data_IF_486218241392
#
_entry.id   IF_486218241392
#
_cell.length_a   1.000
_cell.length_b   1.000
_cell.length_c   1.000
_cell.angle_alpha   90.00
_cell.angle_beta   90.00
_cell.angle_gamma   90.00
#
_symmetry.space_group_name_H-M   'P 1'
#
loop_
_entity.id
_entity.type
_entity.pdbx_description
1 polymer ?
#
# COMPACT_ATOMS: atom_id res chain seq x y z
N UNK A 1 -66.75 -32.83 -13.70
CA UNK A 1 -66.08 -30.44 -13.72
C UNK A 1 -65.75 -29.97 -12.01
N UNK A 2 -66.57 -30.43 -11.41
CA UNK A 2 -66.59 -29.10 -10.13
C UNK A 2 -64.63 -30.11 -9.38
N UNK A 3 -64.74 -31.34 -9.47
CA UNK A 3 -63.92 -31.70 -8.78
C UNK A 3 -62.01 -31.34 -9.95
N UNK A 4 -62.55 -31.29 -11.08
CA UNK A 4 -61.07 -31.37 -11.79
C UNK A 4 -60.76 -29.51 -11.60
N UNK A 5 -61.90 -28.78 -11.05
CA UNK A 5 -61.12 -27.37 -11.25
C UNK A 5 -61.00 -27.24 -9.91
N UNK A 6 -61.34 -27.97 -8.31
CA UNK A 6 -60.71 -27.67 -7.34
C UNK A 6 -59.34 -28.33 -7.12
N UNK A 7 -58.60 -29.31 -8.32
CA UNK A 7 -57.23 -29.83 -7.95
C UNK A 7 -56.19 -28.91 -8.90
N UNK A 8 -56.98 -28.27 -10.24
CA UNK A 8 -56.34 -27.23 -10.77
C UNK A 8 -55.59 -26.00 -9.83
N UNK A 9 -56.96 -25.20 -9.27
CA UNK A 9 -56.53 -24.02 -8.53
C UNK A 9 -55.50 -24.54 -7.07
N UNK A 10 -55.74 -25.68 -6.99
CA UNK A 10 -55.22 -26.08 -5.83
C UNK A 10 -53.22 -26.49 -6.32
N UNK A 11 -53.09 -26.77 -7.42
CA UNK A 11 -51.44 -26.79 -8.49
C UNK A 11 -51.32 -25.27 -8.39
N UNK A 12 -52.10 -24.26 -8.51
CA UNK A 12 -52.18 -22.78 -9.23
C UNK A 12 -51.36 -22.14 -7.64
N UNK A 13 -52.15 -22.40 -6.70
CA UNK A 13 -51.72 -22.06 -5.65
C UNK A 13 -50.56 -22.52 -4.51
N UNK A 14 -50.31 -24.26 -4.64
CA UNK A 14 -48.89 -23.99 -4.84
C UNK A 14 -47.77 -23.95 -5.73
N UNK A 15 -47.82 -23.62 -6.56
CA UNK A 15 -46.82 -23.05 -7.49
C UNK A 15 -46.53 -21.20 -7.15
N UNK A 16 -47.50 -20.76 -6.72
CA UNK A 16 -47.45 -19.03 -6.53
C UNK A 16 -46.76 -18.88 -5.14
N UNK A 17 -46.89 -19.77 -4.28
CA UNK A 17 -45.67 -19.85 -3.18
C UNK A 17 -44.25 -20.54 -3.51
N UNK A 18 -44.26 -21.07 -4.61
CA UNK A 18 -42.68 -21.78 -5.26
C UNK A 18 -42.00 -20.54 -5.53
N UNK A 19 -42.91 -20.29 -6.58
CA UNK A 19 -42.07 -18.30 -7.07
C UNK A 19 -42.03 -17.60 -6.49
N UNK A 20 -42.08 -17.44 -5.25
CA UNK A 20 -41.75 -16.53 -4.18
C UNK A 20 -40.43 -16.33 -3.43
N UNK A 21 -39.87 -18.05 -3.14
CA UNK A 21 -38.89 -18.77 -2.61
C UNK A 21 -37.34 -18.22 -3.44
N UNK A 22 -37.70 -18.72 -4.82
CA UNK A 22 -36.45 -18.38 -5.56
C UNK A 22 -36.10 -17.23 -6.34
N UNK A 23 -37.08 -16.18 -5.88
CA UNK A 23 -36.42 -14.61 -6.10
C UNK A 23 -36.32 -13.53 -5.28
N UNK A 24 -35.41 -13.90 -4.09
CA UNK A 24 -35.21 -12.77 -2.98
C UNK A 24 -33.58 -12.21 -3.32
N UNK A 25 -33.22 -12.55 -4.35
CA UNK A 25 -32.15 -11.48 -5.12
C UNK A 25 -32.48 -10.06 -4.30
N UNK A 26 -31.50 -9.87 -3.47
CA UNK A 26 -32.38 -8.37 -2.94
C UNK A 26 -31.76 -7.42 -4.16
N UNK A 27 -32.80 -6.52 -4.52
CA UNK A 27 -33.23 -5.49 -5.90
C UNK A 27 -31.73 -4.77 -5.88
N UNK A 28 -30.84 -4.71 -4.39
CA UNK A 28 -29.77 -3.59 -4.78
C UNK A 28 -28.54 -4.42 -5.61
N UNK A 29 -28.63 -5.39 -5.85
CA UNK A 29 -27.35 -6.38 -6.03
C UNK A 29 -27.50 -6.76 -7.91
N UNK A 30 -29.02 -5.94 -8.62
CA UNK A 30 -29.42 -5.99 -9.45
C UNK A 30 -28.51 -4.79 -10.66
N UNK A 31 -27.97 -3.34 -9.66
CA UNK A 31 -27.50 -2.84 -10.56
C UNK A 31 -25.62 -2.82 -10.35
N UNK A 32 -25.16 -3.79 -9.53
CA UNK A 32 -23.92 -3.64 -9.13
C UNK A 32 -23.07 -4.17 -10.66
N UNK A 33 -21.87 -3.49 -10.71
CA UNK A 33 -21.16 -3.53 -11.74
C UNK A 33 -20.60 -4.89 -11.54
N UNK A 34 -19.95 -5.54 -13.03
CA UNK A 34 -19.20 -6.96 -12.83
C UNK A 34 -18.23 -7.07 -11.61
N UNK A 35 -17.05 -5.70 -11.96
CA UNK A 35 -16.23 -5.59 -10.45
C UNK A 35 -16.69 -5.98 -9.41
N UNK A 36 -17.81 -5.26 -9.04
CA UNK A 36 -18.41 -5.35 -7.59
C UNK A 36 -18.75 -6.39 -7.27
N UNK A 37 -19.66 -7.13 -7.77
CA UNK A 37 -20.25 -8.72 -8.39
C UNK A 37 -19.17 -9.48 -8.10
N UNK A 38 -17.96 -9.30 -8.55
CA UNK A 38 -16.90 -10.29 -7.95
C UNK A 38 -16.50 -10.35 -7.26
N UNK A 39 -15.78 -8.77 -6.44
CA UNK A 39 -15.07 -8.93 -5.44
C UNK A 39 -15.97 -9.31 -4.35
N UNK A 40 -17.49 -8.93 -4.34
CA UNK A 40 -18.54 -9.67 -3.39
C UNK A 40 -18.53 -10.53 -3.50
N UNK A 41 -18.05 -11.95 -4.39
CA UNK A 41 -18.02 -13.04 -4.61
C UNK A 41 -16.76 -13.82 -3.89
N UNK A 42 -16.00 -12.86 -4.22
CA UNK A 42 -14.57 -13.41 -3.56
C UNK A 42 -14.16 -13.12 -2.32
N UNK A 43 -14.76 -11.94 -1.56
CA UNK A 43 -15.00 -11.91 -0.07
C UNK A 43 -15.97 -12.66 0.61
N UNK A 44 -16.56 -12.73 -0.16
CA UNK A 44 -17.90 -13.89 0.50
C UNK A 44 -17.29 -15.56 0.59
N UNK A 45 -16.12 -15.42 -0.12
CA UNK A 45 -15.62 -17.08 -0.19
C UNK A 45 -14.51 -16.88 0.61
N UNK A 46 -13.44 -16.36 1.27
CA UNK A 46 -12.50 -16.29 2.06
C UNK A 46 -13.13 -15.51 3.27
N UNK A 47 -13.99 -14.79 3.47
CA UNK A 47 -14.66 -14.54 5.13
C UNK A 47 -15.71 -15.57 5.54
N UNK A 48 -15.84 -16.58 4.81
CA UNK A 48 -16.70 -17.84 5.20
C UNK A 48 -16.86 -18.58 6.42
N UNK A 49 -17.59 -18.68 6.85
CA UNK A 49 -17.47 -19.28 8.52
C UNK A 49 -16.46 -20.79 7.63
N UNK A 50 -17.10 -21.37 6.90
CA UNK A 50 -16.27 -22.78 6.48
C UNK A 50 -14.74 -22.75 6.50
N UNK A 51 -13.96 -21.67 6.34
CA UNK A 51 -12.53 -21.14 6.13
C UNK A 51 -11.97 -20.76 8.09
N UNK A 52 -12.82 -20.95 8.82
CA UNK A 52 -13.05 -20.67 10.10
C UNK A 52 -11.87 -19.44 10.60
N UNK A 53 -11.89 -18.00 9.83
CA UNK A 53 -10.77 -17.12 10.02
C UNK A 53 -9.36 -17.22 8.83
N UNK A 54 -9.09 -18.40 8.82
CA UNK A 54 -8.00 -18.55 7.78
C UNK A 54 -6.82 -18.51 8.10
N UNK A 55 -6.46 -19.08 9.82
CA UNK A 55 -5.72 -18.97 10.79
C UNK A 55 -4.11 -19.66 10.36
N UNK A 56 -3.32 -18.90 10.14
CA UNK A 56 -2.27 -19.59 9.88
C UNK A 56 -2.15 -21.10 9.94
N UNK A 57 -1.40 -21.89 8.73
CA UNK A 57 -0.80 -23.37 9.37
C UNK A 57 -2.66 -23.93 9.47
N UNK A 58 -3.83 -23.52 9.04
CA UNK A 58 -5.29 -23.99 9.39
C UNK A 58 -5.61 -24.92 7.98
N UNK A 59 -6.73 -25.59 7.90
CA UNK A 59 -7.43 -25.82 6.20
C UNK A 59 -7.95 -24.52 5.65
N UNK A 60 -8.41 -23.93 6.57
CA UNK A 60 -8.87 -22.36 6.11
C UNK A 60 -8.06 -21.60 5.24
N UNK A 61 -6.68 -21.58 5.54
CA UNK A 61 -5.74 -20.80 5.19
C UNK A 61 -5.09 -21.64 3.85
N UNK A 62 -5.43 -22.88 3.82
CA UNK A 62 -5.29 -24.28 2.66
C UNK A 62 -6.30 -23.84 1.55
N UNK A 63 -7.28 -24.06 1.94
CA UNK A 63 -8.36 -23.35 0.98
C UNK A 63 -8.44 -22.31 0.59
N UNK A 64 -8.35 -20.83 1.46
CA UNK A 64 -8.14 -19.97 0.51
C UNK A 64 -6.83 -19.44 -0.43
N UNK A 65 -5.61 -20.26 -0.41
CA UNK A 65 -4.34 -20.66 -1.08
C UNK A 65 -5.49 -21.33 -2.41
N UNK A 66 -5.82 -22.48 -2.15
CA UNK A 66 -6.55 -23.45 -3.18
C UNK A 66 -7.59 -21.88 -4.38
N UNK A 67 -8.03 -21.59 -3.81
CA UNK A 67 -9.24 -20.77 -4.23
C UNK A 67 -8.47 -19.43 -4.86
N UNK A 68 -7.34 -18.98 -4.60
CA UNK A 68 -6.54 -17.91 -4.94
C UNK A 68 -5.96 -18.35 -6.59
N UNK A 69 -5.32 -18.90 -6.23
CA UNK A 69 -4.54 -20.27 -7.17
C UNK A 69 -5.43 -20.44 -8.14
N UNK A 70 -7.09 -21.12 -8.07
CA UNK A 70 -7.44 -21.50 -9.21
C UNK A 70 -8.04 -19.62 -9.76
N UNK A 71 -8.42 -18.79 -8.93
CA UNK A 71 -8.68 -17.62 -9.71
C UNK A 71 -7.84 -16.99 -10.59
N UNK A 72 -6.61 -17.23 -10.64
CA UNK A 72 -5.19 -16.97 -10.43
C UNK A 72 -5.62 -17.80 -12.19
N UNK A 73 -5.23 -18.91 -12.67
CA UNK A 73 -5.71 -19.93 -13.23
C UNK A 73 -6.92 -19.21 -14.22
N UNK A 74 -8.17 -19.19 -13.76
CA UNK A 74 -9.21 -19.05 -14.82
C UNK A 74 -9.04 -17.21 -15.23
N UNK A 75 -7.99 -16.53 -14.81
CA UNK A 75 -7.80 -15.24 -15.70
C UNK A 75 -6.71 -15.40 -16.19
N UNK A 76 -5.57 -16.81 -16.38
CA UNK A 76 -5.05 -16.86 -17.34
C UNK A 76 -3.57 -15.57 -16.61
N UNK A 77 -3.32 -15.97 -15.76
CA UNK A 77 -2.63 -15.60 -14.58
C UNK A 77 -1.14 -17.04 -14.39
N UNK A 78 -0.15 -16.82 -15.20
CA UNK A 78 0.60 -18.08 -14.76
C UNK A 78 0.85 -18.53 -13.29
N UNK A 79 0.88 -19.48 -12.73
CA UNK A 79 1.23 -19.87 -11.53
C UNK A 79 2.84 -20.20 -11.52
N UNK A 80 3.44 -19.24 -10.47
CA UNK A 80 4.87 -19.67 -10.41
C UNK A 80 4.91 -20.71 -8.99
N UNK A 81 3.99 -20.80 -8.13
CA UNK A 81 3.69 -21.64 -7.16
C UNK A 81 3.06 -22.68 -7.07
N UNK A 82 2.94 -24.05 -6.61
CA UNK A 82 1.65 -24.98 -6.75
C UNK A 82 0.61 -24.38 -6.44
N UNK A 83 -0.62 -24.93 -7.02
CA UNK A 83 -2.30 -24.75 -6.70
C UNK A 83 -2.48 -24.54 -5.52
N UNK A 84 -1.93 -25.41 -4.52
CA UNK A 84 -2.32 -25.58 -2.96
C UNK A 84 -1.20 -24.23 -2.49
N UNK A 85 -0.85 -23.66 -3.14
CA UNK A 85 0.67 -22.41 -2.74
C UNK A 85 2.16 -23.29 -2.17
N UNK A 86 2.92 -22.77 -1.89
CA UNK A 86 4.24 -23.07 -1.72
C UNK A 86 4.05 -23.68 -0.33
N UNK A 87 4.51 -24.25 0.12
CA UNK A 87 4.95 -24.58 1.48
C UNK A 87 5.82 -23.48 2.19
N UNK A 88 5.96 -23.41 3.41
CA UNK A 88 7.00 -22.87 4.23
C UNK A 88 6.79 -23.40 6.02
N UNK A 89 8.13 -23.43 6.56
CA UNK A 89 7.95 -23.84 8.07
C UNK A 89 8.44 -22.57 8.73
N UNK A 90 7.42 -22.63 10.02
CA UNK A 90 8.08 -21.30 10.88
C UNK A 90 8.30 -22.41 12.55
N UNK A 91 9.15 -22.11 12.94
CA UNK A 91 9.50 -22.84 14.30
C UNK A 91 8.81 -21.88 15.77
N UNK A 92 7.50 -22.73 15.93
CA UNK A 92 6.88 -21.73 16.96
C UNK A 92 7.76 -22.20 18.50
N UNK A 93 7.58 -21.11 19.60
CA UNK A 93 8.27 -21.05 20.79
C UNK A 93 7.66 -22.48 21.59
N UNK A 94 6.76 -23.15 21.27
CA UNK A 94 6.39 -24.45 21.90
C UNK A 94 7.55 -25.72 21.42
N UNK A 95 8.75 -25.32 20.15
CA UNK A 95 9.20 -26.28 19.75
C UNK A 95 8.55 -26.96 18.27
N UNK A 96 7.14 -26.76 18.04
CA UNK A 96 6.78 -26.95 16.93
C UNK A 96 6.92 -26.53 15.68
N UNK A 97 6.75 -26.56 14.66
CA UNK A 97 6.82 -25.89 13.54
C UNK A 97 5.28 -25.24 12.77
N UNK A 98 4.88 -24.71 12.84
CA UNK A 98 3.72 -24.06 12.32
C UNK A 98 3.74 -24.05 10.05
N UNK A 99 3.20 -24.80 9.74
CA UNK A 99 3.35 -25.14 8.38
C UNK A 99 2.66 -23.78 7.14
N UNK A 100 2.71 -22.65 6.77
CA UNK A 100 2.00 -22.01 6.26
C UNK A 100 2.38 -21.80 5.06
N UNK A 101 1.86 -20.90 3.86
CA UNK A 101 1.63 -21.03 2.44
C UNK A 101 1.75 -19.89 1.96
N UNK A 102 2.44 -19.51 0.46
CA UNK A 102 2.14 -18.39 -0.19
C UNK A 102 1.44 -18.67 -1.63
N UNK A 103 1.02 -18.02 -2.41
CA UNK A 103 0.86 -17.87 -3.17
C UNK A 103 1.00 -17.13 -4.27
N UNK A 104 1.69 -17.51 -5.68
CA UNK A 104 2.59 -16.63 -6.57
C UNK A 104 1.66 -16.62 -8.29
N UNK A 105 1.32 -15.57 -8.13
CA UNK A 105 0.91 -15.42 -10.14
C UNK A 105 1.96 -14.86 -10.63
N UNK A 106 1.95 -14.84 -12.07
CA UNK A 106 2.84 -14.16 -12.30
C UNK A 106 2.02 -13.72 -13.98
N UNK A 107 2.51 -12.41 -13.68
CA UNK A 107 1.68 -11.89 -15.45
C UNK A 107 3.68 -10.90 -16.03
N UNK A 108 3.96 -11.66 -17.39
CA UNK A 108 4.88 -11.35 -18.02
C UNK A 108 4.81 -9.81 -18.23
N UNK A 109 5.44 -9.04 -18.67
CA UNK A 109 5.96 -7.95 -19.39
C UNK A 109 6.75 -8.02 -19.95
N UNK A 110 6.35 -6.82 -21.53
CA UNK A 110 6.72 -6.84 -22.51
C UNK A 110 7.86 -6.55 -22.99
N UNK A 111 8.80 -5.83 -22.16
CA UNK A 111 9.85 -4.69 -22.66
C UNK A 111 11.24 -5.36 -23.04
N UNK A 112 11.80 -5.36 -23.80
CA UNK A 112 13.02 -6.71 -23.79
C UNK A 112 13.85 -6.60 -22.03
N UNK A 113 14.10 -5.39 -21.96
CA UNK A 113 15.05 -5.01 -21.06
C UNK A 113 14.51 -5.30 -19.81
N UNK A 114 13.11 -4.83 -19.61
CA UNK A 114 12.32 -4.75 -18.15
C UNK A 114 11.54 -5.61 -18.04
N UNK A 115 11.38 -6.74 -18.67
CA UNK A 115 10.48 -7.94 -18.80
C UNK A 115 10.94 -8.84 -18.00
N UNK A 116 12.56 -8.47 -17.43
CA UNK A 116 12.73 -9.59 -16.30
C UNK A 116 13.10 -8.34 -14.73
N UNK A 117 12.59 -7.54 -14.82
CA UNK A 117 12.72 -6.85 -13.92
C UNK A 117 11.17 -6.98 -13.05
N UNK A 118 10.91 -7.02 -11.43
CA UNK A 118 9.63 -7.40 -11.09
C UNK A 118 9.23 -6.12 -10.54
N UNK A 119 7.38 -5.85 -10.46
CA UNK A 119 6.69 -4.99 -9.25
C UNK A 119 6.15 -6.56 -8.95
N UNK A 120 6.13 -6.32 -7.62
CA UNK A 120 5.28 -6.90 -6.32
C UNK A 120 4.28 -6.83 -6.35
N UNK A 121 2.44 -7.01 -6.28
CA UNK A 121 1.26 -7.02 -5.67
C UNK A 121 1.41 -7.66 -4.57
N UNK A 122 0.86 -7.13 -3.44
CA UNK A 122 0.82 -8.58 -2.66
C UNK A 122 -0.68 -8.42 -1.51
N UNK A 123 -0.90 -9.47 -0.78
CA UNK A 123 -1.89 -9.08 -0.40
C UNK A 123 -1.80 -10.26 1.04
N UNK A 124 -2.06 -10.22 2.28
CA UNK A 124 -1.87 -10.93 3.37
C UNK A 124 -3.49 -12.37 2.67
N UNK A 125 -3.17 -13.88 3.16
CA UNK A 125 -3.41 -14.36 2.72
C UNK A 125 -4.48 -14.73 4.25
N UNK A 126 -3.46 -15.44 5.25
CA UNK A 126 -4.18 -15.80 6.73
C UNK A 126 -5.13 -14.49 7.35
N UNK A 127 -5.93 -14.91 8.06
CA UNK A 127 -6.34 -14.08 9.27
C UNK A 127 -6.52 -14.58 10.88
N UNK A 128 -6.81 -14.15 11.94
CA UNK A 128 -6.69 -14.76 13.01
C UNK A 128 -7.46 -16.09 13.15
N UNK A 129 -6.36 -16.97 13.75
CA UNK A 129 -6.96 -18.75 14.26
C UNK A 129 -8.44 -18.16 14.75
N UNK A 130 -9.13 -19.32 14.94
CA UNK A 130 -10.27 -19.47 15.67
C UNK A 130 -10.14 -19.60 17.33
N UNK A 131 -10.69 -18.70 18.16
CA UNK A 131 -10.99 -19.05 19.49
C UNK A 131 -11.99 -19.82 20.05
N UNK A 132 -11.88 -19.42 21.35
CA UNK A 132 -12.92 -20.34 22.09
C UNK A 132 -13.43 -19.00 23.16
N UNK A 133 -14.86 -18.32 23.54
CA UNK A 133 -15.37 -17.75 24.67
C UNK A 133 -16.20 -18.42 25.16
N UNK A 134 -15.89 -18.42 26.42
CA UNK A 134 -16.94 -18.88 27.49
C UNK A 134 -18.10 -17.73 28.15
N UNK A 135 -19.38 -17.90 27.46
CA UNK A 135 -20.35 -16.92 27.86
C UNK A 135 -21.38 -17.51 28.83
N UNK A 136 -21.25 -17.54 30.22
CA UNK A 136 -22.36 -17.79 30.98
C UNK A 136 -21.93 -19.72 31.43
N UNK A 137 -20.81 -20.07 31.42
CA UNK A 137 -19.88 -21.32 31.75
C UNK A 137 -19.98 -21.92 30.58
N UNK A 138 -20.49 -21.73 29.32
CA UNK A 138 -20.65 -22.59 27.99
C UNK A 138 -19.30 -22.10 27.43
N UNK A 139 -18.47 -22.92 26.92
CA UNK A 139 -17.49 -22.51 26.18
C UNK A 139 -18.50 -22.76 24.43
N UNK A 140 -17.99 -21.73 24.04
CA UNK A 140 -18.18 -21.43 22.53
C UNK A 140 -17.33 -21.14 21.01
N UNK A 141 -17.49 -21.65 20.05
CA UNK A 141 -16.37 -21.23 19.10
C UNK A 141 -16.48 -19.98 18.61
N UNK A 142 -15.28 -19.01 18.55
CA UNK A 142 -15.17 -17.58 18.54
C UNK A 142 -14.89 -17.69 16.38
N UNK A 143 -14.81 -17.51 15.62
CA UNK A 143 -14.42 -17.40 14.45
C UNK A 143 -14.32 -15.78 14.00
N UNK A 144 -13.31 -15.21 13.57
CA UNK A 144 -12.94 -14.14 12.67
C UNK A 144 -12.87 -13.96 11.32
N UNK A 145 -14.27 -13.97 10.40
CA UNK A 145 -13.72 -13.78 9.62
C UNK A 145 -13.25 -13.21 8.68
N UNK A 146 -12.67 -11.68 9.42
CA UNK A 146 -11.78 -11.38 8.11
C UNK A 146 -12.38 -10.70 7.18
N UNK A 147 -13.38 -10.03 7.10
CA UNK A 147 -13.60 -9.56 5.55
C UNK A 147 -13.07 -8.85 5.01
N UNK A 148 -12.60 -7.50 5.96
CA UNK A 148 -11.75 -6.33 5.56
C UNK A 148 -10.44 -6.72 6.05
N UNK A 149 -9.95 -7.44 6.98
CA UNK A 149 -8.46 -7.71 7.35
C UNK A 149 -8.01 -9.23 7.41
N UNK A 150 -8.13 -10.23 5.90
CA UNK A 150 -7.80 -9.41 4.64
C UNK A 150 -8.09 -9.64 3.29
N UNK A 151 -9.55 -10.28 3.44
CA UNK A 151 -10.55 -10.81 2.17
C UNK A 151 -10.34 -9.83 0.94
N UNK A 152 -10.32 -8.45 1.76
CA UNK A 152 -11.07 -7.24 1.11
C UNK A 152 -9.72 -7.13 0.10
N UNK A 153 -8.90 -6.92 0.45
CA UNK A 153 -7.57 -7.14 -0.15
C UNK A 153 -7.00 -8.35 -0.61
N UNK A 154 -7.02 -9.30 -0.66
CA UNK A 154 -7.51 -10.72 -1.76
C UNK A 154 -8.59 -10.34 -2.75
N UNK A 155 -9.46 -9.84 -2.46
CA UNK A 155 -10.56 -9.79 -3.48
C UNK A 155 -10.09 -8.42 -4.50
N UNK A 156 -9.36 -7.49 -3.86
CA UNK A 156 -8.17 -6.48 -4.45
C UNK A 156 -7.64 -6.95 -5.60
N UNK A 157 -6.47 -7.81 -4.69
CA UNK A 157 -5.52 -8.67 -5.70
C UNK A 157 -6.06 -9.11 -6.82
N UNK A 158 -6.77 -10.04 -6.59
CA UNK A 158 -8.16 -10.65 -7.81
C UNK A 158 -8.05 -10.25 -8.86
N UNK A 159 -9.14 -8.80 -8.47
CA UNK A 159 -9.59 -7.79 -9.69
C UNK A 159 -8.09 -7.02 -10.21
N UNK A 160 -7.52 -6.45 -9.73
CA UNK A 160 -6.54 -6.02 -9.78
C UNK A 160 -5.61 -6.78 -10.98
N UNK A 161 -5.10 -7.99 -10.10
CA UNK A 161 -4.74 -9.40 -11.72
C UNK A 161 -5.42 -9.75 -12.60
N UNK A 162 -6.71 -9.69 -12.80
CA UNK A 162 -7.80 -10.37 -13.83
C UNK A 162 -7.04 -8.55 -14.61
N UNK A 163 -7.45 -7.41 -14.10
CA UNK A 163 -7.28 -6.12 -15.14
C UNK A 163 -5.82 -6.27 -15.73
N UNK A 164 -5.11 -6.38 -14.75
CA UNK A 164 -3.38 -6.36 -15.19
C UNK A 164 -3.15 -7.47 -16.22
N UNK A 165 -3.71 -8.82 -16.30
CA UNK A 165 -3.53 -9.64 -17.08
C UNK A 165 -3.88 -9.22 -18.72
N UNK A 166 -5.42 -8.53 -18.02
CA UNK A 166 -5.86 -8.39 -19.98
C UNK A 166 -5.19 -7.09 -20.70
N UNK A 167 -4.51 -6.57 -19.71
CA UNK A 167 -3.89 -5.31 -20.29
C UNK A 167 -2.21 -5.47 -20.67
N UNK A 168 -1.75 -6.86 -20.24
CA UNK A 168 -0.40 -7.27 -19.93
C UNK A 168 0.36 -6.96 -21.01
N UNK A 169 -0.05 -6.81 -22.35
CA UNK A 169 0.91 -6.01 -23.44
C UNK A 169 1.02 -4.66 -23.06
N UNK A 170 0.64 -4.12 -22.38
CA UNK A 170 0.84 -2.52 -21.74
C UNK A 170 2.40 -2.65 -20.69
N UNK A 171 2.13 -3.46 -20.34
CA UNK A 171 2.96 -3.52 -18.94
C UNK A 171 4.36 -4.34 -19.73
N UNK A 172 5.44 -2.98 -18.95
CA UNK A 172 6.90 -2.73 -19.50
C UNK A 172 7.71 -4.22 -18.69
N UNK A 173 7.59 -3.34 -17.52
CA UNK A 173 8.06 -4.97 -16.21
C UNK A 173 7.26 -6.18 -15.91
N UNK A 174 7.66 -7.18 -15.52
CA UNK A 174 6.59 -8.42 -15.49
C UNK A 174 5.87 -7.88 -13.58
N UNK A 175 4.78 -8.57 -13.51
CA UNK A 175 4.22 -8.70 -12.33
C UNK A 175 4.53 -10.12 -11.32
N UNK A 176 4.88 -9.70 -10.06
CA UNK A 176 4.04 -11.06 -9.43
C UNK A 176 2.56 -10.80 -8.46
N UNK A 177 1.85 -11.31 -8.85
CA UNK A 177 0.81 -11.28 -7.60
C UNK A 177 0.61 -12.39 -6.32
N UNK A 178 0.95 -12.19 -5.29
CA UNK A 178 1.66 -13.00 -4.22
C UNK A 178 0.52 -12.80 -3.34
N UNK A 179 -0.06 -14.03 -2.81
CA UNK A 179 -0.93 -14.01 -1.38
C UNK A 179 0.08 -14.89 -0.27
N UNK A 180 0.23 -13.68 0.70
CA UNK A 180 1.13 -14.02 1.46
C UNK A 180 0.64 -14.88 2.70
N UNK A 181 1.17 -15.57 3.27
CA UNK A 181 0.70 -16.88 4.48
C UNK A 181 1.58 -16.40 5.54
N UNK A 182 0.95 -16.76 6.99
CA UNK A 182 1.27 -16.24 8.01
C UNK A 182 1.88 -15.05 8.43
N UNK A 183 1.60 -13.71 7.46
CA UNK A 183 1.36 -12.24 7.60
C UNK A 183 1.33 -12.12 8.87
N UNK A 184 0.09 -12.21 9.64
CA UNK A 184 -0.14 -11.99 10.94
C UNK A 184 0.79 -12.30 12.45
N UNK A 185 1.96 -13.33 11.55
CA UNK A 185 3.38 -13.31 12.69
C UNK A 185 4.42 -13.13 11.68
N UNK A 186 4.29 -11.78 12.25
CA UNK A 186 5.53 -10.74 11.77
C UNK A 186 5.87 -11.04 10.39
N UNK A 187 5.07 -11.01 9.00
CA UNK A 187 4.94 -10.94 8.07
C UNK A 187 5.86 -11.93 7.20
N UNK A 188 5.73 -13.17 7.90
CA UNK A 188 6.58 -14.81 7.85
C UNK A 188 6.80 -14.67 6.24
N UNK A 189 5.52 -15.07 5.57
CA UNK A 189 5.46 -15.25 4.48
C UNK A 189 6.00 -14.64 3.54
N UNK A 190 5.85 -13.22 3.46
CA UNK A 190 6.52 -12.06 3.12
C UNK A 190 8.21 -12.44 3.35
N UNK A 191 8.75 -12.53 4.30
CA UNK A 191 10.44 -12.64 4.74
C UNK A 191 10.38 -13.97 3.81
N UNK A 192 9.91 -15.20 3.96
CA UNK A 192 10.02 -15.96 3.35
C UNK A 192 10.34 -16.18 1.62
N UNK A 193 9.06 -15.68 1.20
CA UNK A 193 9.22 -15.17 -0.21
C UNK A 193 10.64 -14.36 -0.99
N UNK A 194 10.85 -13.10 -0.09
CA UNK A 194 12.19 -12.44 -0.74
C UNK A 194 13.36 -13.17 0.44
N UNK A 195 13.77 -14.41 0.92
CA UNK A 195 14.71 -14.64 1.47
C UNK A 195 15.25 -16.03 1.23
N UNK A 196 14.42 -16.98 0.39
CA UNK A 196 14.46 -18.21 0.15
C UNK A 196 13.40 -18.84 -0.78
N UNK A 197 12.45 -18.50 -1.38
CA UNK A 197 11.18 -18.98 -2.43
C UNK A 197 11.68 -18.21 -3.52
N UNK A 198 11.72 -16.97 -3.90
CA UNK A 198 11.89 -16.42 -5.30
C UNK A 198 13.32 -15.95 -5.23
N UNK A 199 14.29 -16.72 -6.35
CA UNK A 199 15.47 -16.62 -6.47
C UNK A 199 15.87 -15.25 -6.83
N UNK A 200 15.24 -14.43 -7.90
CA UNK A 200 15.30 -13.12 -8.80
C UNK A 200 15.39 -12.03 -7.87
N UNK A 201 15.25 -12.12 -6.61
CA UNK A 201 14.48 -10.90 -5.40
C UNK A 201 15.35 -9.76 -5.52
N UNK A 202 16.85 -9.54 -6.33
CA UNK A 202 17.88 -8.25 -6.68
C UNK A 202 17.03 -7.67 -7.96
N UNK A 203 15.94 -8.46 -8.08
CA UNK A 203 15.57 -7.65 -10.13
C UNK A 203 13.79 -7.19 -9.46
N UNK A 204 13.41 -7.32 -7.92
CA UNK A 204 12.34 -6.64 -7.54
C UNK A 204 12.64 -5.12 -7.24
N UNK A 205 12.18 -4.23 -8.44
CA UNK A 205 12.21 -2.82 -8.40
C UNK A 205 11.30 -2.12 -7.08
N UNK A 206 10.23 -2.18 -6.96
CA UNK A 206 9.02 -2.15 -5.73
C UNK A 206 7.46 -3.13 -5.92
N UNK A 207 7.32 -3.02 -4.58
CA UNK A 207 6.12 -3.70 -4.35
C UNK A 207 4.49 -2.67 -3.59
N UNK A 208 3.89 -3.16 -4.17
CA UNK A 208 2.50 -2.45 -3.71
C UNK A 208 1.94 -3.29 -2.57
N UNK A 209 1.15 -3.07 -1.56
CA UNK A 209 0.84 -3.64 -0.33
C UNK A 209 -0.95 -3.61 -0.64
N UNK A 210 -1.54 -4.59 -0.27
CA UNK A 210 -2.93 -4.31 -0.35
C UNK A 210 -3.32 -5.01 0.75
N UNK A 211 -3.86 -4.31 1.81
CA UNK A 211 -4.47 -4.62 3.46
C UNK A 211 -5.85 -3.90 3.82
N UNK A 212 -6.91 -4.42 3.89
CA UNK A 212 -7.76 -3.72 4.78
C UNK A 212 -8.50 -2.46 3.77
N UNK A 213 -8.76 -3.16 2.49
CA UNK A 213 -9.50 -1.63 1.39
C UNK A 213 -10.69 -1.90 1.05
N UNK A 214 -11.93 -1.78 2.22
CA UNK A 214 -13.09 -2.00 2.15
C UNK A 214 -13.85 -0.92 3.03
N UNK A 215 -13.41 -0.42 3.98
CA UNK A 215 -14.32 0.56 5.03
C UNK A 215 -14.65 1.60 4.76
N UNK A 216 -14.33 1.95 3.37
CA UNK A 216 -14.87 3.70 2.83
C UNK A 216 -14.74 4.90 3.26
N UNK A 217 -15.61 4.40 4.46
CA UNK A 217 -16.10 5.63 5.55
C UNK A 217 -14.73 5.86 6.36
N UNK A 218 -13.95 4.85 6.68
CA UNK A 218 -12.45 5.65 7.46
C UNK A 218 -11.78 5.76 6.48
N UNK A 219 -11.66 6.27 5.12
CA UNK A 219 -10.86 6.83 4.31
C UNK A 219 -10.47 5.84 3.36
N UNK A 220 -8.65 6.32 1.79
CA UNK A 220 -7.98 5.78 1.70
C UNK A 220 -7.07 6.41 1.65
N UNK A 221 -5.98 5.51 2.09
CA UNK A 221 -4.68 6.41 2.64
C UNK A 221 -3.39 5.11 1.38
N UNK A 222 -2.51 6.04 1.04
CA UNK A 222 -1.41 5.56 0.73
C UNK A 222 -0.15 5.85 1.66
N UNK A 223 0.30 4.31 2.20
CA UNK A 223 1.82 4.55 3.16
C UNK A 223 2.91 4.45 2.31
N UNK A 224 3.74 5.13 1.74
CA UNK A 224 5.20 5.56 1.15
C UNK A 224 6.35 4.85 1.63
N UNK A 225 6.01 4.75 3.12
CA UNK A 225 7.89 4.82 3.85
C UNK A 225 8.17 5.76 3.42
N UNK A 226 8.04 6.98 3.20
CA UNK A 226 8.70 8.30 2.98
C UNK A 226 9.59 8.09 1.98
N UNK A 227 9.30 7.24 0.60
CA UNK A 227 10.11 7.01 -0.34
C UNK A 227 9.16 7.97 -1.64
N UNK A 228 10.27 9.48 -1.89
CA UNK A 228 9.34 10.10 -2.96
C UNK A 228 9.45 9.63 -4.13
N UNK A 229 9.94 8.15 -4.60
CA UNK A 229 9.70 8.78 -6.17
C UNK A 229 8.11 7.83 -6.06
N UNK A 230 8.31 6.84 -4.90
CA UNK A 230 6.24 6.40 -4.89
C UNK A 230 5.58 7.57 -5.01
N UNK A 231 5.70 9.21 -4.03
CA UNK A 231 5.05 9.78 -3.84
C UNK A 231 4.79 10.77 -5.01
N UNK A 232 6.28 10.73 -5.77
CA UNK A 232 6.25 11.38 -7.51
C UNK A 232 4.78 10.62 -8.17
N UNK A 233 4.42 9.26 -8.36
CA UNK A 233 3.31 8.58 -8.78
C UNK A 233 2.26 8.97 -8.61
N UNK A 234 2.18 9.11 -6.97
CA UNK A 234 0.48 9.25 -6.68
C UNK A 234 0.22 10.52 -7.12
N UNK A 235 1.20 11.44 -6.89
CA UNK A 235 1.48 12.88 -7.13
C UNK A 235 1.29 13.63 -8.59
N UNK A 236 1.71 13.02 -9.35
CA UNK A 236 1.09 12.71 -10.99
C UNK A 236 -0.04 12.37 -10.95
N UNK A 237 -0.83 11.40 -10.72
CA UNK A 237 -2.01 10.57 -10.61
C UNK A 237 -3.39 11.73 -10.55
N UNK A 238 -2.75 12.16 -9.12
CA UNK A 238 -3.64 13.50 -9.00
C UNK A 238 -3.66 14.28 -9.75
N UNK A 239 -3.11 15.07 -10.73
CA UNK A 239 -3.24 15.78 -11.44
C UNK A 239 -3.95 15.44 -12.46
N UNK A 240 -4.66 14.16 -12.78
CA UNK A 240 -5.27 13.65 -13.36
C UNK A 240 -6.83 13.12 -12.91
N UNK A 241 -7.46 12.85 -13.83
CA UNK A 241 -8.72 12.51 -13.81
C UNK A 241 -8.67 10.51 -13.07
N UNK A 242 -9.57 10.80 -11.57
CA UNK A 242 -9.24 9.80 -10.53
C UNK A 242 -10.61 10.07 -10.22
N UNK A 243 -11.32 9.00 -9.45
CA UNK A 243 -12.56 8.46 -9.29
C UNK A 243 -11.82 9.02 -7.88
N UNK A 244 -10.97 8.56 -7.39
CA UNK A 244 -10.43 8.74 -5.80
C UNK A 244 -8.94 8.89 -5.76
N UNK A 245 -8.69 9.59 -4.71
CA UNK A 245 -7.59 9.97 -4.45
C UNK A 245 -7.04 9.68 -2.63
N UNK A 246 -6.08 8.57 -2.30
CA UNK A 246 -5.46 8.00 -1.62
C UNK A 246 -4.79 9.79 -0.37
N UNK A 247 -5.13 9.86 0.79
CA UNK A 247 -4.35 10.78 1.29
C UNK A 247 -2.61 9.70 1.74
N UNK A 248 -1.97 10.29 1.06
CA UNK A 248 -0.17 10.39 1.68
C UNK A 248 -0.25 10.51 3.05
N UNK A 249 -0.02 9.06 3.92
CA UNK A 249 0.50 9.53 5.04
C UNK A 249 2.10 8.75 5.49
N UNK A 250 2.29 9.44 6.82
CA UNK A 250 3.66 8.34 7.18
C UNK A 250 3.03 7.81 8.31
N UNK A 251 1.92 8.26 9.40
CA UNK A 251 1.71 6.89 10.30
C UNK A 251 0.57 5.50 9.33
N UNK A 252 1.30 4.68 9.90
CA UNK A 252 1.68 3.49 9.35
C UNK A 252 -0.10 3.23 9.80
N UNK A 253 -1.06 2.58 9.51
CA UNK A 253 -2.56 2.50 10.70
C UNK A 253 -2.53 1.24 11.07
N UNK A 254 -1.96 -0.07 10.45
CA UNK A 254 -1.49 -1.51 10.64
C UNK A 254 -0.24 -1.64 10.33
N UNK A 255 0.73 -2.48 11.42
CA UNK A 255 1.48 -3.00 10.35
C UNK A 255 1.19 -4.31 9.04
N UNK A 256 2.29 -4.21 8.52
CA UNK A 256 1.81 -5.55 7.13
C UNK A 256 2.70 -5.78 6.01
N UNK A 257 3.16 -6.63 5.21
CA UNK A 257 4.09 -7.37 4.64
C UNK A 257 4.98 -6.52 4.17
N UNK A 258 4.51 -5.48 3.32
CA UNK A 258 5.17 -4.10 2.97
C UNK A 258 6.34 -4.28 3.88
N UNK A 259 6.49 -4.04 5.44
CA UNK A 259 7.35 -4.04 5.84
C UNK A 259 9.12 -4.72 5.84
N UNK A 260 8.61 -6.39 5.35
CA UNK A 260 9.66 -7.19 4.82
C UNK A 260 10.32 -6.24 3.61
N UNK A 261 9.39 -6.32 2.53
CA UNK A 261 10.19 -5.26 1.36
C UNK A 261 10.99 -4.20 1.77
N UNK A 262 10.54 -3.09 2.38
CA UNK A 262 11.07 -2.05 3.22
C UNK A 262 12.12 -2.55 3.67
N UNK A 263 12.86 -3.66 4.49
CA UNK A 263 13.42 -3.97 5.27
C UNK A 263 14.56 -4.85 4.37
N UNK A 264 14.07 -5.14 3.10
CA UNK A 264 15.02 -5.68 2.16
C UNK A 264 15.83 -4.08 1.32
N UNK A 265 15.18 -3.41 1.27
CA UNK A 265 15.88 -2.38 0.90
C UNK A 265 15.27 -1.82 -1.12
N UNK A 266 13.77 -2.68 -0.59
CA UNK A 266 12.49 -2.62 -1.88
C UNK A 266 11.97 -1.32 -1.61
N UNK A 267 11.30 -0.38 -2.19
CA UNK A 267 10.78 0.96 -2.20
C UNK A 267 9.34 0.18 -2.21
N UNK A 268 8.26 0.60 -1.53
CA UNK A 268 7.02 -0.15 -1.29
C UNK A 268 5.74 0.86 -0.80
N UNK A 269 4.36 0.96 -1.70
CA UNK A 269 3.34 1.45 -1.01
C UNK A 269 2.34 0.22 -0.37
N UNK A 270 1.71 0.94 0.60
CA UNK A 270 0.50 0.28 1.20
C UNK A 270 -0.17 1.17 0.93
N UNK A 271 -1.48 0.62 0.66
CA UNK A 271 -2.73 0.74 0.44
C UNK A 271 -3.96 0.33 1.38
N UNK A 272 -4.93 1.00 1.88
CA UNK A 272 -5.29 0.09 3.43
C UNK A 272 -6.56 1.72 3.82
N UNK A 273 -7.63 1.00 3.83
CA UNK A 273 -9.11 1.94 4.42
C UNK A 273 -8.22 2.46 5.46
N UNK A 274 -7.30 2.57 6.08
CA UNK A 274 -7.13 2.89 7.40
C UNK A 274 -8.29 2.35 8.64
N UNK A 275 -7.93 3.10 9.94
CA UNK A 275 -8.41 1.98 10.99
C UNK A 275 -10.16 2.52 11.37
N UNK A 276 -10.62 0.62 11.66
CA UNK A 276 -11.87 0.54 11.41
C UNK A 276 -12.47 -0.38 13.23
N UNK A 277 -13.78 0.16 13.51
CA UNK A 277 -13.73 -0.21 14.65
C UNK A 277 -14.08 -1.91 14.99
N UNK A 278 -14.35 -2.64 13.84
CA UNK A 278 -14.54 -4.41 13.87
C UNK A 278 -13.07 -4.95 13.36
N UNK A 279 -12.25 -3.94 13.48
CA UNK A 279 -10.91 -4.71 13.25
C UNK A 279 -10.55 -5.63 14.32
N UNK A 280 -10.14 -7.39 13.68
CA UNK A 280 -9.90 -8.58 14.71
C UNK A 280 -11.00 -8.88 15.64
N UNK A 281 -12.07 -8.47 14.98
CA UNK A 281 -13.82 -9.04 16.00
C UNK A 281 -14.46 -9.80 14.93
N UNK A 282 -15.53 -10.51 16.08
CA UNK A 282 -16.28 -11.25 14.90
C UNK A 282 -17.19 -10.76 14.29
N UNK A 283 -17.15 -8.93 14.42
CA UNK A 283 -18.10 -8.22 13.57
C UNK A 283 -17.25 -7.77 12.20
N UNK A 284 -16.16 -8.13 11.64
CA UNK A 284 -15.49 -8.27 10.70
C UNK A 284 -15.33 -8.98 9.70
N UNK A 285 -16.87 -9.05 8.98
CA UNK A 285 -18.08 -9.57 8.10
C UNK A 285 -18.27 -8.68 6.91
N UNK A 286 -18.54 -9.37 6.05
CA UNK A 286 -18.89 -8.69 4.48
C UNK A 286 -19.80 -7.58 4.21
N UNK A 287 -20.90 -7.23 5.59
CA UNK A 287 -21.91 -6.32 5.38
C UNK A 287 -21.30 -5.21 5.73
N UNK A 288 -20.10 -4.77 6.22
CA UNK A 288 -19.17 -3.47 6.41
C UNK A 288 -18.57 -3.28 5.68
N UNK A 289 -18.56 -3.64 4.52
CA UNK A 289 -17.65 -3.58 3.21
C UNK A 289 -18.93 -2.50 2.20
N UNK A 290 -17.96 -1.75 1.85
CA UNK A 290 -18.46 -0.35 0.93
C UNK A 290 -18.43 -0.68 -0.52
N UNK A 291 -18.64 -2.02 -1.55
CA UNK A 291 -17.94 -2.71 -2.68
C UNK A 291 -17.76 -1.58 -3.55
N UNK A 292 -19.03 -0.45 -3.55
CA UNK A 292 -18.53 0.79 -4.80
C UNK A 292 -17.33 1.81 -4.78
N UNK A 293 -17.33 1.73 -3.26
CA UNK A 293 -16.08 2.33 -2.63
C UNK A 293 -14.69 1.79 -3.16
N UNK A 294 -14.60 0.46 -3.12
CA UNK A 294 -13.57 -0.54 -3.38
C UNK A 294 -13.31 -0.76 -4.89
N UNK A 295 -13.69 -0.74 -5.78
CA UNK A 295 -14.15 -0.27 -7.02
C UNK A 295 -13.69 0.78 -7.51
N UNK A 296 -13.27 1.76 -6.91
CA UNK A 296 -13.19 3.52 -7.22
C UNK A 296 -11.28 3.22 -6.89
N UNK A 297 -11.45 2.35 -5.33
CA UNK A 297 -9.97 2.51 -4.77
C UNK A 297 -9.05 1.49 -6.04
N UNK A 298 -9.69 0.52 -6.73
CA UNK A 298 -9.40 -0.54 -7.01
C UNK A 298 -8.72 0.14 -8.42
N UNK A 299 -9.62 0.93 -9.05
CA UNK A 299 -9.27 1.88 -10.64
C UNK A 299 -8.16 2.78 -10.10
N UNK A 300 -8.15 3.57 -9.05
CA UNK A 300 -6.47 4.32 -8.31
C UNK A 300 -5.34 3.23 -8.33
N UNK A 301 -5.63 2.75 -7.98
CA UNK A 301 -4.55 1.56 -7.53
C UNK A 301 -4.15 0.88 -9.20
N UNK A 302 -4.91 0.33 -9.82
CA UNK A 302 -5.05 -0.02 -11.27
C UNK A 302 -4.10 1.01 -12.10
N UNK A 303 -4.22 2.52 -11.92
CA UNK A 303 -3.36 3.49 -12.40
C UNK A 303 -2.03 3.77 -11.78
N UNK A 304 -2.28 3.47 -10.22
CA UNK A 304 -0.91 3.52 -9.92
C UNK A 304 0.21 2.39 -10.16
N UNK A 305 -0.38 1.26 -10.24
CA UNK A 305 0.19 -0.62 -10.22
C UNK A 305 0.85 0.17 -12.52
N UNK A 306 -0.18 0.57 -13.23
CA UNK A 306 0.24 1.00 -14.28
C UNK A 306 1.29 2.00 -14.62
N UNK A 307 1.26 2.62 -13.78
CA UNK A 307 2.45 4.00 -13.98
C UNK A 307 3.70 3.56 -13.27
N UNK A 308 3.50 2.72 -12.27
CA UNK A 308 4.88 2.41 -11.46
C UNK A 308 5.59 1.17 -12.26
N UNK A 309 4.86 0.07 -12.93
CA UNK A 309 5.07 -1.00 -13.56
C UNK A 309 6.20 -0.46 -15.36
N UNK A 310 5.20 0.65 -15.21
CA UNK A 310 5.86 1.37 -16.59
C UNK A 310 6.76 2.66 -16.29
N UNK A 311 7.26 3.04 -15.37
CA UNK A 311 7.70 4.02 -15.09
C UNK A 311 9.15 3.55 -15.03
N UNK A 312 10.24 4.85 -14.76
CA UNK A 312 11.38 4.93 -14.08
C UNK A 312 11.60 3.85 -12.83
N UNK A 313 12.46 2.83 -12.42
CA UNK A 313 12.62 2.08 -11.13
C UNK A 313 12.79 2.86 -10.41
N UNK A 314 12.16 2.89 -8.79
CA UNK A 314 12.33 4.16 -7.65
C UNK A 314 13.39 3.36 -7.20
N UNK A 315 13.97 4.79 -6.78
CA UNK A 315 15.13 4.61 -5.52
C UNK A 315 14.01 4.09 -4.69
N UNK A 316 14.68 3.28 -3.72
CA UNK A 316 15.05 3.16 -2.08
C UNK A 316 15.59 4.34 -1.34
N UNK A 317 14.83 4.81 -0.94
CA UNK A 317 15.34 6.16 0.35
C UNK A 317 15.21 5.63 1.54
N UNK A 318 16.22 4.22 2.25
CA UNK A 318 15.19 4.36 3.74
C UNK A 318 15.63 5.63 4.21
N UNK A 319 14.21 5.88 4.82
CA UNK A 319 13.95 6.50 5.92
C UNK A 319 15.13 6.55 6.72
N UNK A 320 15.42 5.27 7.42
CA UNK A 320 16.70 5.15 8.31
C UNK A 320 17.98 5.36 7.77
N UNK A 321 18.22 5.52 6.15
CA UNK A 321 19.11 5.93 6.09
C UNK A 321 19.77 7.77 5.56
N UNK A 322 18.60 8.01 6.21
CA UNK A 322 18.58 9.75 6.48
C UNK A 322 18.86 9.49 8.16
N UNK A 323 18.81 8.54 9.12
CA UNK A 323 19.03 8.46 10.17
C UNK A 323 20.62 7.98 10.42
N UNK A 324 20.98 7.09 8.60
CA UNK A 324 22.79 6.77 9.31
C UNK A 324 23.50 8.03 8.67
N UNK A 325 23.61 8.66 8.79
CA UNK A 325 24.98 9.83 8.91
C UNK A 325 25.13 9.75 9.60
N UNK A 326 26.15 9.10 10.73
CA UNK A 326 27.29 9.05 11.34
C UNK A 326 26.95 8.57 13.03
N UNK A 327 28.07 7.99 13.47
CA UNK A 327 28.26 7.88 15.09
C UNK A 327 28.66 9.35 15.63
N UNK A 328 28.27 9.52 16.47
CA UNK A 328 28.75 10.75 18.14
C UNK A 328 27.99 11.90 17.32
N UNK A 329 26.79 12.41 17.41
CA UNK A 329 26.41 13.64 18.55
C UNK A 329 25.13 13.99 18.28
N UNK A 330 24.22 14.45 18.93
CA UNK A 330 23.70 15.77 19.15
C UNK A 330 21.95 15.06 18.56
N UNK A 331 21.09 14.65 19.14
CA UNK A 331 19.51 14.33 18.83
C UNK A 331 19.13 15.13 17.40
N UNK A 332 19.43 14.48 16.43
CA UNK A 332 18.50 15.26 15.24
C UNK A 332 17.32 14.75 15.21
N UNK A 333 16.27 15.45 14.85
CA UNK A 333 14.90 14.87 14.49
C UNK A 333 14.36 15.54 12.58
N UNK A 334 14.07 14.62 12.54
CA UNK A 334 13.62 14.92 11.26
C UNK A 334 12.35 15.95 11.15
N UNK A 335 12.43 16.98 9.58
CA UNK A 335 11.15 18.28 9.90
C UNK A 335 10.03 17.48 10.23
N UNK A 336 9.79 16.80 9.70
CA UNK A 336 8.16 16.14 9.30
C UNK A 336 7.63 15.00 10.57
N UNK A 337 8.87 14.79 11.53
CA UNK A 337 8.19 14.10 13.24
C UNK A 337 8.36 14.74 13.99
N UNK A 338 8.69 16.21 13.52
CA UNK A 338 8.61 17.35 15.13
C UNK A 338 6.81 17.24 15.46
N UNK A 339 6.30 17.16 16.71
CA UNK A 339 5.00 17.26 17.13
C UNK A 339 4.33 18.78 16.74
N UNK A 340 5.59 19.36 16.96
CA UNK A 340 5.72 20.90 16.32
C UNK A 340 6.72 21.29 15.58
N UNK A 341 6.64 21.77 14.01
CA UNK A 341 7.51 21.75 12.72
C UNK A 341 8.11 23.16 13.31
N UNK A 342 9.43 23.36 12.82
CA UNK A 342 10.23 24.64 12.94
C UNK A 342 9.19 25.55 11.77
N UNK A 343 9.09 26.98 12.21
CA UNK A 343 8.37 27.77 11.42
C UNK A 343 9.46 29.25 10.84
N UNK A 344 8.89 29.40 9.75
CA UNK A 344 9.26 30.11 8.88
C UNK A 344 8.79 31.69 8.82
N UNK A 345 8.95 32.23 8.98
CA UNK A 345 8.10 33.77 9.12
C UNK A 345 6.33 32.99 9.45
N UNK A 346 6.87 32.00 10.86
CA UNK A 346 5.52 31.86 11.58
C UNK A 346 4.40 30.94 10.45
N UNK A 347 5.42 30.19 9.32
CA UNK A 347 4.50 29.11 8.70
C UNK A 347 5.86 27.89 8.29
N UNK A 348 4.68 26.86 9.04
CA UNK A 348 5.24 25.36 8.69
C UNK A 348 5.43 24.92 7.69
N UNK A 349 5.14 25.27 6.70
CA UNK A 349 5.25 24.74 5.09
C UNK A 349 6.48 25.41 4.71
N UNK A 350 7.56 24.64 4.36
CA UNK A 350 8.74 25.14 3.65
C UNK A 350 8.64 25.72 2.81
N UNK A 351 7.62 25.73 1.75
CA UNK A 351 7.51 26.53 0.80
C UNK A 351 7.33 27.82 0.83
N UNK A 352 7.22 28.36 2.23
CA UNK A 352 7.36 30.16 2.50
C UNK A 352 8.92 30.39 2.56
N UNK A 353 9.47 29.49 3.19
CA UNK A 353 11.06 29.70 3.02
C UNK A 353 11.65 29.82 1.78
N UNK A 354 11.08 28.81 0.77
CA UNK A 354 11.73 28.77 -0.53
C UNK A 354 11.56 29.78 -1.63
N UNK A 355 9.93 30.69 -1.04
CA UNK A 355 9.72 31.62 -1.51
C UNK A 355 9.68 33.11 -1.38
N UNK A 356 10.07 33.40 -0.18
CA UNK A 356 10.16 34.48 0.71
C UNK A 356 11.44 34.71 1.15
N UNK A 357 12.13 33.97 1.11
CA UNK A 357 13.84 34.03 1.52
C UNK A 357 14.85 33.40 0.01
N UNK A 358 14.38 32.00 -0.12
CA UNK A 358 15.63 31.54 -1.27
C UNK A 358 15.48 32.04 -2.79
N UNK A 359 14.36 31.92 -3.25
CA UNK A 359 14.22 32.48 -4.77
C UNK A 359 14.57 34.26 -4.46
N UNK A 360 14.17 34.55 -3.68
CA UNK A 360 14.17 36.49 -3.37
C UNK A 360 15.86 36.62 -3.34
N UNK A 361 16.81 36.08 -2.80
CA UNK A 361 18.13 36.20 -2.02
C UNK A 361 18.53 35.49 -3.39
N UNK A 362 18.82 34.28 -3.86
CA UNK A 362 19.30 33.57 -4.91
C UNK A 362 19.42 34.27 -5.92
N UNK A 363 20.93 34.17 -6.23
CA UNK A 363 22.03 34.77 -7.53
C UNK A 363 22.42 33.71 -8.32
N UNK A 364 21.90 33.89 -9.23
CA UNK A 364 22.47 32.89 -10.48
C UNK A 364 23.72 32.90 -10.48
N UNK A 365 24.47 32.21 -11.18
CA UNK A 365 25.70 33.10 -11.35
C UNK A 365 26.04 32.95 -12.32
N UNK A 366 27.10 33.90 -12.63
CA UNK A 366 26.93 34.37 -14.37
C UNK A 366 27.53 33.25 -15.09
N UNK A 367 28.61 32.85 -14.75
CA UNK A 367 29.05 31.63 -15.28
C UNK A 367 28.37 30.21 -15.87
N UNK A 368 27.86 30.29 -14.65
CA UNK A 368 26.52 28.79 -15.10
C UNK A 368 25.06 29.21 -15.72
N UNK A 369 24.83 30.56 -16.25
CA UNK A 369 24.31 31.35 -17.25
C UNK A 369 24.75 31.10 -18.71
N UNK A 370 25.99 31.62 -18.80
CA UNK A 370 26.51 31.16 -19.81
C UNK A 370 26.85 30.06 -20.60
N UNK A 371 27.22 29.01 -19.71
CA UNK A 371 26.97 28.00 -19.99
C UNK A 371 25.47 26.68 -19.97
N UNK A 372 24.86 27.72 -19.78
CA UNK A 372 23.42 27.24 -19.73
C UNK A 372 23.08 26.39 -18.82
N UNK A 373 23.67 25.89 -17.77
CA UNK A 373 23.39 25.16 -16.76
C UNK A 373 22.19 25.70 -16.04
N UNK A 374 21.10 24.24 -15.57
CA UNK A 374 20.07 24.70 -15.04
C UNK A 374 19.75 23.24 -14.17
N UNK A 375 18.78 23.55 -13.33
CA UNK A 375 18.32 22.46 -12.60
C UNK A 375 17.69 22.23 -11.25
N UNK A 376 17.69 21.40 -10.53
CA UNK A 376 17.56 21.28 -9.08
C UNK A 376 18.09 20.90 -8.15
N UNK A 377 19.05 21.42 -7.31
CA UNK A 377 19.75 21.25 -6.07
C UNK A 377 19.04 20.88 -4.98
N UNK A 378 19.27 19.62 -4.11
CA UNK A 378 18.70 18.96 -3.02
C UNK A 378 19.60 19.33 -1.89
N UNK A 379 19.35 20.39 -1.25
CA UNK A 379 20.61 21.04 0.19
C UNK A 379 19.49 20.26 0.97
N UNK A 380 20.26 19.58 2.05
CA UNK A 380 19.59 19.19 3.72
C UNK A 380 20.36 20.26 4.99
N UNK A 381 19.66 20.52 5.58
CA UNK A 381 20.16 21.37 6.77
C UNK A 381 19.27 21.39 7.56
N UNK A 382 20.15 21.65 9.09
CA UNK A 382 19.07 21.57 10.18
C UNK A 382 18.87 23.12 11.45
N UNK A 383 18.01 23.20 11.49
CA UNK A 383 17.44 24.00 12.28
C UNK A 383 17.36 23.66 13.71
N UNK A 384 18.30 24.23 14.33
CA UNK A 384 18.38 24.05 16.10
C UNK A 384 17.64 24.86 16.80
N UNK A 385 17.70 24.22 18.43
CA UNK A 385 17.39 23.95 19.26
C UNK A 385 16.59 25.83 19.71
N UNK A 386 17.63 26.86 18.71
CA UNK A 386 17.54 28.28 18.57
C UNK A 386 16.74 28.60 17.46
N UNK A 387 16.54 28.03 16.54
CA UNK A 387 16.25 28.19 15.24
C UNK A 387 17.09 28.75 14.01
N UNK A 388 18.33 28.74 14.47
CA UNK A 388 19.29 28.77 13.42
C UNK A 388 19.86 27.36 12.40
N UNK A 389 19.49 27.86 11.00
CA UNK A 389 20.08 26.98 10.16
C UNK A 389 21.58 26.95 10.65
N UNK A 390 21.73 25.70 10.86
CA UNK A 390 22.92 24.82 10.68
C UNK A 390 23.67 23.44 9.93
N UNK A 391 24.62 23.44 9.59
CA UNK A 391 25.13 22.19 9.04
C UNK A 391 24.44 21.81 7.71
N UNK A 392 24.35 22.98 7.10
CA UNK A 392 23.91 22.96 5.36
C UNK A 392 25.02 22.35 4.51
N UNK A 393 24.41 21.03 3.84
CA UNK A 393 25.08 20.51 2.74
C UNK A 393 24.15 19.87 1.43
N UNK A 394 24.80 19.83 0.40
CA UNK A 394 24.28 19.18 -1.15
C UNK A 394 24.26 18.07 -0.83
N UNK A 395 23.15 17.46 -0.88
CA UNK A 395 22.41 16.04 -1.08
C UNK A 395 22.79 15.62 -2.70
N UNK A 396 22.09 16.24 -3.29
CA UNK A 396 22.09 15.86 -4.96
C UNK A 396 22.93 17.09 -5.53
N UNK A 397 23.65 17.53 -6.21
CA UNK A 397 24.23 18.40 -6.86
C UNK A 397 23.88 18.75 -8.45
N UNK A 398 23.68 19.58 -9.34
CA UNK A 398 23.70 19.53 -10.77
C UNK A 398 24.98 19.76 -10.87
N UNK A 399 25.67 21.27 -10.82
CA UNK A 399 27.12 21.57 -10.80
C UNK A 399 27.78 22.53 -9.74
N UNK A 400 28.89 22.52 -9.44
CA UNK A 400 29.50 23.19 -8.25
C UNK A 400 28.88 24.66 -8.49
N UNK A 401 28.64 25.39 -9.18
CA UNK A 401 28.42 26.67 -9.54
C UNK A 401 27.12 27.50 -8.71
N UNK A 402 26.21 25.57 -8.96
CA UNK A 402 24.74 25.80 -8.03
C UNK A 402 24.73 25.94 -7.10
N UNK A 403 25.87 24.68 -6.52
CA UNK A 403 25.30 23.93 -5.13
C UNK A 403 26.17 24.69 -4.47
N UNK A 404 27.22 25.83 -4.49
CA UNK A 404 27.91 26.98 -3.53
C UNK A 404 26.92 27.84 -3.76
N UNK A 405 26.01 28.39 -4.29
CA UNK A 405 24.96 29.28 -4.77
C UNK A 405 23.76 28.98 -4.05
N UNK A 406 23.12 27.25 -4.19
CA UNK A 406 22.31 27.21 -3.10
C UNK A 406 22.56 26.98 -1.65
N UNK A 407 23.75 26.60 -1.48
CA UNK A 407 24.29 26.02 0.21
C UNK A 407 24.32 27.80 0.93
N UNK A 408 25.09 29.17 0.03
CA UNK A 408 24.85 30.14 0.42
C UNK A 408 23.45 30.85 0.94
N UNK A 409 22.60 30.77 0.08
CA UNK A 409 21.75 31.84 0.45
C UNK A 409 20.74 30.58 1.53
N UNK A 410 20.70 29.74 1.66
CA UNK A 410 20.46 28.66 2.56
C UNK A 410 21.37 29.18 4.30
N UNK A 411 22.30 28.95 4.05
CA UNK A 411 22.91 28.97 5.42
C UNK A 411 22.97 30.74 5.54
N UNK A 412 22.79 31.84 4.71
CA UNK A 412 22.12 32.83 4.89
C UNK A 412 20.82 33.23 5.57
N UNK A 413 19.77 32.14 5.81
CA UNK A 413 18.86 32.22 6.29
C UNK A 413 18.15 32.95 7.87
N UNK A 414 17.30 33.88 8.05
CA UNK A 414 17.09 34.16 9.02
C UNK A 414 16.96 33.49 10.47
N UNK A 415 16.51 33.36 11.65
CA UNK A 415 16.23 32.55 12.62
C UNK A 415 14.81 32.16 12.00
N UNK A 416 14.92 30.80 12.56
CA UNK A 416 13.51 30.44 12.70
C UNK A 416 12.89 30.35 13.69
N UNK A 417 11.46 29.83 13.90
CA UNK A 417 10.80 29.22 15.18
C UNK A 417 11.61 27.76 15.08
N UNK A 418 12.24 27.61 16.50
CA UNK A 418 12.85 25.76 16.17
C UNK A 418 11.38 24.84 16.78
N UNK A 419 11.59 24.22 16.27
CA UNK A 419 10.43 22.22 16.11
C UNK A 419 10.49 21.85 17.58
N UNK A 420 9.47 21.59 17.58
CA UNK A 420 9.48 20.75 19.51
C UNK A 420 8.39 19.09 18.95
N UNK A 421 9.35 18.49 19.96
CA UNK A 421 8.74 16.88 20.36
C UNK A 421 8.42 16.51 21.78
N UNK A 422 7.58 16.16 22.18
CA UNK A 422 6.82 16.12 23.85
C UNK A 422 7.29 16.99 24.47
N UNK A 423 6.99 18.56 23.87
CA UNK A 423 7.22 19.53 24.20
C UNK A 423 8.59 20.16 24.14
N UNK A 424 9.58 19.55 24.40
CA UNK A 424 11.13 19.91 24.19
C UNK A 424 11.59 20.41 22.58
N UNK A 425 12.07 21.27 22.91
CA UNK A 425 12.94 21.88 21.38
C UNK A 425 14.04 21.18 21.24
N UNK A 426 14.14 20.63 19.83
CA UNK A 426 14.88 19.94 19.03
C UNK A 426 15.39 20.57 18.27
N UNK A 427 16.65 19.47 17.40
CA UNK A 427 17.39 20.00 16.42
C UNK A 427 16.58 19.03 15.34
N UNK A 428 15.99 19.82 14.62
CA UNK A 428 15.10 19.71 13.03
C UNK A 428 16.00 19.66 11.57
N UNK A 429 16.20 18.17 11.22
CA UNK A 429 16.54 18.31 9.82
C UNK A 429 15.43 18.28 8.50
N UNK A 430 15.83 19.13 7.67
CA UNK A 430 14.63 19.35 6.42
C UNK A 430 15.91 19.45 5.07
N UNK A 431 15.64 18.49 4.31
CA UNK A 431 15.73 18.24 3.22
C UNK A 431 14.89 19.53 1.88
N UNK A 432 15.32 19.87 0.90
CA UNK A 432 14.89 21.08 -0.11
C UNK A 432 15.28 21.00 -1.44
N UNK A 433 14.81 21.13 -2.34
CA UNK A 433 15.17 21.22 -3.30
C UNK A 433 15.45 22.96 -4.30
N UNK A 434 16.41 23.83 -4.23
CA UNK A 434 16.45 24.77 -4.92
C UNK A 434 16.60 24.67 -5.82
N UNK A 435 15.92 25.20 -6.89
CA UNK A 435 15.63 25.24 -8.51
C UNK A 435 16.28 26.41 -9.02
N UNK A 436 17.23 25.79 -9.43
CA UNK A 436 17.80 27.01 -10.84
C UNK A 436 17.32 27.01 -12.28
N UNK A 437 15.82 27.68 -12.40
CA UNK A 437 15.97 28.13 -14.15
C UNK A 437 16.45 29.26 -15.01
N UNK A 438 16.83 28.98 -16.05
CA UNK A 438 16.86 30.47 -16.66
C UNK A 438 15.38 30.46 -17.15
N UNK A 439 15.20 31.95 -17.35
CA UNK A 439 13.95 32.49 -18.28
C UNK A 439 14.18 32.73 -19.97
N UNK A 440 13.60 31.84 -20.40
CA UNK A 440 13.78 32.16 -21.82
C UNK A 440 13.19 33.51 -22.14
N UNK A 441 14.17 34.49 -22.55
CA UNK A 441 14.23 35.82 -22.79
C UNK A 441 13.14 35.63 -24.44
#
# INVERSE_FOLDING_TARGET
MKRILRLCLLMLLCNAGIAGAQYRAAYSTLSDSETVAAMRRHVGFFAARSLEGRGAGSEGEKEAAVYLGEAFGKYGIDLVSPAEGELFGLRQESGDTLTSRNVVGFIPGYDKELKNHYIVIGARLDNLAPGTITIDGVVRDRIYPGANGNASGLAMLLELGRMLRTNFRLLRRSVLLVGFGSSSQNYAGAWYFLNRSFSDTANIDAMINLDMLGTGASGFYAYTSSNPDMNAIATALAGTLQPVLPELTSEEPYPSDHRAFYAAGIPSIYFTSGRYPEHNSERDTEGILQYEAMERELEYIYNYAVSLVNGPKPIFNAADELKKRGPESDNVVPYYDCDRRPTFLGSADPKVFLEKWVYKYLRYPEEAVRQGIQGRVLVDFIINERGKVTGAKVLRGVDPLLDEEALRVINASPDWRPGTVLGKKVKAEISMYVEFRLEKK
#
